data_IF_219527868895
#
_entry.id   IF_219527868895
#
_cell.length_a   1.000
_cell.length_b   1.000
_cell.length_c   1.000
_cell.angle_alpha   90.00
_cell.angle_beta   90.00
_cell.angle_gamma   90.00
#
_symmetry.space_group_name_H-M   'P 1'
#
loop_
_entity.id
_entity.type
_entity.pdbx_description
1 polymer ?
#
# COMPACT_ATOMS: atom_id res chain seq x y z
N UNK A 1 -11.65 -66.02 49.37
CA UNK A 1 -13.01 -65.92 49.47
C UNK A 1 -13.22 -64.48 48.56
N UNK A 2 -14.18 -64.62 47.82
CA UNK A 2 -15.00 -63.48 46.88
C UNK A 2 -14.15 -63.13 45.53
N UNK A 3 -13.96 -63.31 44.51
CA UNK A 3 -13.87 -63.35 43.34
C UNK A 3 -14.58 -61.62 42.57
N UNK A 4 -14.13 -60.73 41.94
CA UNK A 4 -14.56 -60.09 40.60
C UNK A 4 -13.64 -59.49 40.51
N UNK A 5 -12.79 -59.60 39.46
CA UNK A 5 -13.37 -59.83 38.12
C UNK A 5 -13.53 -58.64 37.05
N UNK A 6 -11.97 -57.94 36.55
CA UNK A 6 -11.85 -57.08 35.27
C UNK A 6 -11.07 -57.91 34.32
N UNK A 7 -11.10 -58.45 33.94
CA UNK A 7 -10.82 -58.65 31.65
C UNK A 7 -10.79 -57.08 31.73
N UNK A 8 -9.43 -57.13 31.20
CA UNK A 8 -9.31 -56.12 30.29
C UNK A 8 -8.40 -56.62 29.13
N UNK A 9 -8.90 -56.74 28.20
CA UNK A 9 -8.85 -56.90 26.95
C UNK A 9 -7.57 -56.45 26.04
N UNK A 10 -6.64 -57.06 25.60
CA UNK A 10 -5.56 -56.88 24.75
C UNK A 10 -6.19 -56.18 23.61
N UNK A 11 -6.20 -54.32 23.50
CA UNK A 11 -6.54 -54.19 22.65
C UNK A 11 -5.01 -53.37 22.10
N UNK A 12 -4.61 -54.00 21.19
CA UNK A 12 -3.21 -53.17 20.26
C UNK A 12 -3.49 -52.27 19.26
N UNK A 13 -4.22 -51.60 19.01
CA UNK A 13 -4.94 -50.42 18.43
C UNK A 13 -4.75 -49.17 19.64
N UNK A 14 -4.70 -48.76 20.68
CA UNK A 14 -4.13 -47.69 21.44
C UNK A 14 -2.55 -47.20 21.66
N UNK A 15 -1.51 -48.02 21.71
CA UNK A 15 -0.55 -47.95 21.00
C UNK A 15 0.32 -47.22 19.68
N UNK A 16 -0.71 -47.83 19.12
CA UNK A 16 -0.69 -46.92 17.51
C UNK A 16 -0.95 -44.81 17.56
N UNK A 17 -2.18 -44.98 18.51
CA UNK A 17 -2.82 -43.93 18.57
C UNK A 17 -1.98 -42.51 19.43
N UNK A 18 -1.24 -43.09 19.95
CA UNK A 18 0.14 -42.61 20.93
C UNK A 18 1.33 -41.46 20.08
N UNK A 19 1.45 -43.05 18.96
CA UNK A 19 3.08 -42.27 18.01
C UNK A 19 2.26 -41.74 17.13
N UNK A 20 1.08 -41.27 16.66
CA UNK A 20 0.66 -40.13 15.74
C UNK A 20 0.61 -38.72 16.36
N UNK A 21 0.34 -39.19 17.23
CA UNK A 21 0.15 -37.40 18.33
C UNK A 21 1.45 -36.71 18.07
N UNK A 22 2.53 -37.49 18.24
CA UNK A 22 3.49 -36.93 18.25
C UNK A 22 4.65 -36.88 16.88
N UNK A 23 4.33 -36.57 15.81
CA UNK A 23 4.25 -36.75 14.58
C UNK A 23 4.05 -35.57 13.92
N UNK A 24 2.91 -34.51 14.76
CA UNK A 24 2.64 -32.92 14.54
C UNK A 24 3.64 -31.74 15.37
N UNK A 25 4.82 -32.66 15.67
CA UNK A 25 5.65 -31.35 15.60
C UNK A 25 6.08 -30.86 14.24
N UNK A 26 5.16 -30.12 13.81
CA UNK A 26 5.61 -29.41 12.54
C UNK A 26 6.96 -29.32 12.58
N UNK A 27 7.95 -29.39 11.20
CA UNK A 27 8.90 -28.77 10.60
C UNK A 27 9.15 -27.42 10.88
N UNK A 28 9.16 -26.76 11.79
CA UNK A 28 9.26 -25.66 11.79
C UNK A 28 11.06 -25.83 11.56
N UNK A 29 11.62 -25.31 10.28
CA UNK A 29 12.93 -25.32 10.48
C UNK A 29 13.83 -24.40 11.42
N UNK A 30 13.57 -24.65 12.08
CA UNK A 30 14.84 -23.75 13.27
C UNK A 30 16.20 -24.02 12.08
N UNK A 31 16.35 -22.96 11.61
CA UNK A 31 17.96 -22.84 10.99
C UNK A 31 18.98 -22.35 11.98
N UNK A 32 19.52 -23.95 12.76
CA UNK A 32 20.86 -23.65 14.00
C UNK A 32 21.79 -23.41 12.52
N UNK A 33 22.15 -22.48 12.47
CA UNK A 33 23.98 -21.80 12.44
C UNK A 33 24.11 -23.03 11.52
N UNK A 34 25.03 -23.38 10.56
CA UNK A 34 25.82 -24.08 10.05
C UNK A 34 26.43 -22.57 9.39
N UNK A 35 27.71 -21.63 9.51
CA UNK A 35 28.21 -20.81 8.51
C UNK A 35 27.90 -20.36 7.16
N UNK A 36 27.56 -19.87 6.49
CA UNK A 36 27.98 -19.54 5.35
C UNK A 36 26.19 -19.20 4.35
N UNK A 37 25.21 -17.54 4.82
CA UNK A 37 25.20 -17.00 4.28
C UNK A 37 25.94 -16.41 3.94
N UNK A 38 26.21 -16.94 2.30
CA UNK A 38 26.91 -15.78 1.43
C UNK A 38 25.96 -14.09 1.35
N UNK A 39 26.05 -13.19 2.63
CA UNK A 39 26.23 -11.55 2.40
C UNK A 39 26.65 -11.44 1.16
N UNK A 40 26.11 -11.44 0.17
CA UNK A 40 26.68 -10.37 -0.82
C UNK A 40 25.76 -9.14 -0.69
N UNK A 41 26.72 -8.30 -0.10
CA UNK A 41 26.01 -6.85 0.65
C UNK A 41 25.75 -6.51 -1.02
N UNK A 42 25.47 -6.65 -2.62
CA UNK A 42 25.48 -6.37 -3.73
C UNK A 42 23.87 -5.62 -3.90
N UNK A 43 23.55 -5.04 -3.33
CA UNK A 43 22.32 -4.32 -4.21
C UNK A 43 21.60 -3.48 -3.61
N UNK A 44 22.39 -2.74 -2.34
CA UNK A 44 21.60 -1.62 -1.69
C UNK A 44 21.07 -0.34 -2.09
N UNK A 45 21.34 -0.26 -3.29
CA UNK A 45 21.01 1.05 -4.06
C UNK A 45 20.03 0.72 -5.25
N UNK A 46 18.53 0.73 -5.00
CA UNK A 46 17.53 1.07 -5.81
C UNK A 46 16.60 1.34 -4.88
N UNK A 47 16.33 1.92 -4.22
CA UNK A 47 15.60 3.16 -3.76
C UNK A 47 15.26 3.75 -5.26
N UNK A 48 13.89 3.94 -5.43
CA UNK A 48 13.75 4.79 -6.69
C UNK A 48 13.38 6.37 -6.36
N UNK A 49 14.49 7.22 -6.61
CA UNK A 49 14.39 8.45 -6.16
C UNK A 49 13.89 9.48 -7.31
N UNK A 50 12.85 10.19 -7.26
CA UNK A 50 12.48 11.21 -8.18
C UNK A 50 12.43 12.64 -7.51
N UNK A 51 13.54 13.45 -8.05
CA UNK A 51 13.54 14.92 -7.99
C UNK A 51 12.84 15.79 -8.82
N UNK A 52 12.20 16.65 -8.27
CA UNK A 52 11.03 17.82 -8.97
C UNK A 52 12.31 18.47 -9.72
N UNK A 53 12.36 18.79 -10.91
CA UNK A 53 12.45 19.35 -11.89
C UNK A 53 12.04 20.68 -12.48
N UNK A 54 12.18 19.85 -14.13
CA UNK A 54 11.20 21.18 -14.78
C UNK A 54 9.86 20.54 -15.10
N UNK A 55 9.68 19.83 -14.34
CA UNK A 55 8.22 18.96 -14.82
C UNK A 55 7.74 18.21 -13.67
N UNK A 56 6.56 18.07 -13.78
CA UNK A 56 5.74 17.13 -12.48
C UNK A 56 6.22 15.38 -12.56
N UNK A 57 6.95 15.10 -11.46
CA UNK A 57 7.22 13.84 -11.09
C UNK A 57 5.63 12.67 -10.93
N UNK A 58 5.64 11.80 -11.38
CA UNK A 58 4.63 10.98 -11.25
C UNK A 58 4.73 9.72 -10.99
N UNK A 59 4.41 8.93 -9.37
CA UNK A 59 5.48 7.68 -9.14
C UNK A 59 3.76 6.73 -9.40
N UNK A 60 3.85 5.54 -9.41
CA UNK A 60 3.02 4.62 -9.23
C UNK A 60 3.38 3.02 -9.16
N UNK A 61 2.60 2.39 -9.03
CA UNK A 61 3.06 0.96 -8.58
C UNK A 61 3.10 0.00 -9.96
N UNK A 62 2.76 0.44 -10.80
CA UNK A 62 2.00 0.22 -12.62
C UNK A 62 2.92 0.96 -13.56
N UNK A 63 3.82 0.65 -14.22
CA UNK A 63 4.15 1.64 -15.46
C UNK A 63 3.32 1.60 -16.61
N UNK A 64 2.27 0.94 -16.50
CA UNK A 64 1.16 0.70 -17.94
C UNK A 64 0.08 1.99 -17.48
N UNK A 65 -0.55 1.94 -15.93
CA UNK A 65 -1.03 3.62 -15.81
C UNK A 65 -0.18 4.70 -15.95
N UNK A 66 0.89 4.91 -15.73
CA UNK A 66 1.44 6.11 -16.47
C UNK A 66 1.99 5.97 -17.66
N UNK A 67 1.98 5.41 -18.90
CA UNK A 67 1.55 4.71 -20.42
C UNK A 67 0.54 5.30 -20.79
N UNK A 68 -0.28 4.72 -20.12
CA UNK A 68 -2.25 5.40 -20.66
C UNK A 68 -2.06 6.78 -20.25
N UNK A 69 -2.06 7.34 -19.06
CA UNK A 69 -2.10 8.64 -18.94
C UNK A 69 -1.46 9.58 -19.52
N UNK A 70 -0.50 9.58 -19.55
CA UNK A 70 0.74 10.17 -20.98
C UNK A 70 -0.08 10.08 -21.93
N UNK A 71 -0.21 8.96 -22.54
CA UNK A 71 -1.23 8.60 -24.28
C UNK A 71 -2.06 9.89 -24.36
N UNK A 72 -3.19 10.07 -23.07
CA UNK A 72 -4.52 10.77 -22.98
C UNK A 72 -4.22 11.93 -22.62
N UNK A 73 -3.33 12.14 -21.82
CA UNK A 73 -2.48 13.87 -21.69
C UNK A 73 -2.36 13.94 -22.77
N UNK A 74 -1.72 13.72 -23.52
CA UNK A 74 -0.65 13.87 -25.04
C UNK A 74 -2.06 14.03 -25.98
N UNK A 75 -3.34 13.76 -25.75
CA UNK A 75 -4.39 13.33 -26.54
C UNK A 75 -5.38 14.85 -26.55
N UNK A 76 -5.37 15.00 -25.19
CA UNK A 76 -6.06 16.20 -24.51
C UNK A 76 -5.65 17.42 -25.22
N UNK A 77 -4.31 18.04 -25.01
CA UNK A 77 -3.42 19.30 -25.19
C UNK A 77 -4.10 19.90 -24.33
N UNK A 78 -4.30 19.83 -23.26
CA UNK A 78 -4.99 20.70 -22.35
C UNK A 78 -4.13 20.79 -20.61
N UNK A 79 -3.70 21.86 -20.33
CA UNK A 79 -3.24 21.91 -19.38
C UNK A 79 -4.29 21.39 -18.07
N UNK A 80 -3.74 20.98 -17.40
CA UNK A 80 -4.80 20.31 -16.11
C UNK A 80 -3.82 20.72 -14.93
N UNK A 81 -4.55 20.94 -13.74
CA UNK A 81 -3.85 21.51 -12.72
C UNK A 81 -3.71 19.97 -11.64
N UNK A 82 -2.41 19.93 -10.51
CA UNK A 82 -2.31 18.21 -9.98
C UNK A 82 -3.22 17.69 -9.73
N UNK A 83 -4.43 18.22 -9.28
CA UNK A 83 -5.65 17.70 -9.13
C UNK A 83 -6.39 16.82 -9.86
N UNK A 84 -6.32 17.72 -11.41
CA UNK A 84 -7.40 16.82 -12.44
C UNK A 84 -6.43 16.34 -13.07
N UNK A 85 -4.67 16.37 -12.95
CA UNK A 85 -4.30 14.82 -13.62
C UNK A 85 -4.10 13.61 -12.51
N UNK A 86 -4.34 14.27 -11.26
CA UNK A 86 -4.66 12.78 -10.15
C UNK A 86 -6.11 12.58 -10.21
N UNK A 87 -6.73 13.08 -10.81
CA UNK A 87 -8.55 12.10 -10.83
C UNK A 87 -8.31 11.40 -12.62
N UNK A 88 -7.49 11.96 -13.33
CA UNK A 88 -7.39 11.39 -14.71
C UNK A 88 -6.69 10.22 -14.49
N UNK A 89 -5.66 10.46 -14.15
CA UNK A 89 -4.64 8.88 -13.31
C UNK A 89 -5.64 8.01 -12.69
N UNK A 90 -6.22 8.55 -12.13
CA UNK A 90 -6.88 7.64 -10.75
C UNK A 90 -8.33 7.03 -11.52
N UNK A 91 -8.84 7.56 -12.68
CA UNK A 91 -9.79 6.59 -13.55
C UNK A 91 -9.53 6.13 -14.53
N UNK A 92 -7.72 5.98 -15.21
CA UNK A 92 -7.56 5.54 -15.77
C UNK A 92 -7.32 3.82 -14.94
N UNK A 93 -6.73 4.00 -13.74
CA UNK A 93 -6.51 2.53 -12.89
C UNK A 93 -7.70 1.91 -12.62
N UNK A 94 -9.00 2.25 -12.81
CA UNK A 94 -9.78 1.49 -12.47
C UNK A 94 -9.95 0.33 -13.93
N UNK A 95 -9.64 0.98 -14.97
CA UNK A 95 -9.84 -0.22 -16.09
C UNK A 95 -8.49 -1.26 -16.19
N UNK A 96 -7.07 -0.89 -15.51
CA UNK A 96 -6.15 -1.41 -15.73
C UNK A 96 -5.96 -2.59 -14.45
N UNK A 97 -6.48 -1.97 -13.16
CA UNK A 97 -6.72 -2.79 -12.18
C UNK A 97 -8.50 -2.59 -11.58
N UNK A 98 -9.33 -3.65 -12.14
CA UNK A 98 -10.34 -3.25 -11.53
C UNK A 98 -10.19 -4.20 -10.18
N UNK A 99 -9.96 -5.18 -9.80
CA UNK A 99 -9.33 -5.72 -8.91
C UNK A 99 -9.01 -4.74 -7.40
N UNK A 100 -8.37 -3.56 -7.76
CA UNK A 100 -7.88 -2.79 -6.46
C UNK A 100 -8.56 -1.90 -6.84
N UNK A 101 -8.68 -0.63 -8.33
CA UNK A 101 -9.93 0.42 -8.27
C UNK A 101 -10.96 0.43 -8.92
N UNK A 102 -11.43 -0.44 -7.97
CA UNK A 102 -12.98 -0.56 -8.30
C UNK A 102 -13.97 0.87 -7.68
N UNK A 103 -14.86 1.08 -8.28
CA UNK A 103 -16.03 2.37 -7.23
C UNK A 103 -16.00 1.79 -6.06
N UNK A 104 -16.43 0.27 -5.12
CA UNK A 104 -16.08 0.33 -4.11
C UNK A 104 -14.82 0.39 -3.31
N UNK A 105 -13.87 0.39 -4.36
CA UNK A 105 -12.46 0.27 -3.11
C UNK A 105 -12.55 1.92 -2.44
N UNK A 106 -12.19 1.59 -1.19
CA UNK A 106 -11.63 2.20 0.02
C UNK A 106 -10.59 3.81 -1.09
N UNK A 107 -10.46 4.78 -0.61
CA UNK A 107 -9.24 5.76 -1.45
C UNK A 107 -8.98 6.19 0.29
N UNK A 108 -7.65 6.36 -0.03
CA UNK A 108 -6.19 7.10 1.22
C UNK A 108 -6.36 8.29 -0.03
N UNK A 109 -6.28 9.76 0.31
CA UNK A 109 -5.56 10.97 -0.37
C UNK A 109 -4.55 11.64 0.85
N UNK A 110 -3.71 11.88 0.52
CA UNK A 110 -2.40 12.61 0.76
C UNK A 110 -1.78 13.49 0.48
N UNK A 111 -2.17 15.19 0.64
CA UNK A 111 -1.77 16.01 0.32
C UNK A 111 -1.34 17.33 0.99
N UNK A 112 -0.13 18.01 0.39
CA UNK A 112 -0.15 19.79 0.54
C UNK A 112 -0.50 20.64 -0.58
N UNK A 113 -1.29 20.37 -1.48
CA UNK A 113 -2.36 21.35 -2.30
C UNK A 113 -2.80 22.86 -1.20
N UNK A 114 -3.26 22.24 -0.30
CA UNK A 114 -3.44 23.59 0.45
C UNK A 114 -2.49 24.41 1.51
N UNK A 115 -2.57 25.32 2.57
CA UNK A 115 -1.99 26.16 3.20
C UNK A 115 -1.43 25.20 4.52
N UNK A 116 -2.10 23.77 4.19
CA UNK A 116 -1.89 22.87 5.53
C UNK A 116 -1.99 21.16 4.49
N UNK A 117 -0.86 20.12 4.93
CA UNK A 117 -0.87 19.48 5.01
C UNK A 117 -2.60 18.26 5.27
N UNK A 118 -2.84 17.67 4.56
CA UNK A 118 -4.26 17.17 4.45
C UNK A 118 -4.32 15.52 4.22
N UNK A 119 -4.81 14.34 5.36
CA UNK A 119 -5.46 13.10 4.73
C UNK A 119 -6.64 13.14 4.59
N UNK A 120 -7.15 12.37 3.71
CA UNK A 120 -8.82 12.35 3.70
C UNK A 120 -8.51 10.63 3.59
N UNK A 121 -9.62 9.82 4.28
CA UNK A 121 -9.76 8.70 4.22
C UNK A 121 -11.30 8.29 3.77
N UNK A 122 -11.87 7.98 2.41
CA UNK A 122 -12.87 7.74 2.14
C UNK A 122 -13.17 6.22 2.11
N UNK A 123 -13.66 5.81 2.95
CA UNK A 123 -14.44 4.76 3.46
C UNK A 123 -15.61 3.76 3.22
N UNK A 124 -16.27 2.74 2.74
CA UNK A 124 -16.73 1.87 2.75
C UNK A 124 -17.63 2.03 3.86
N UNK A 125 -18.92 2.62 3.41
CA UNK A 125 -19.43 2.15 4.91
C UNK A 125 -21.23 1.20 4.68
N UNK A 126 -21.58 1.06 3.53
CA UNK A 126 -22.34 -0.27 2.94
C UNK A 126 -21.81 -0.68 1.41
N UNK A 127 -23.08 -1.88 1.22
CA UNK A 127 -22.60 -2.08 -0.42
C UNK A 127 -22.92 -1.73 -1.65
N UNK A 128 -23.63 -0.37 -1.05
CA UNK A 128 -24.45 0.60 -2.36
C UNK A 128 -22.83 2.27 -2.06
N UNK A 129 -22.31 2.00 -1.41
CA UNK A 129 -21.29 2.97 -1.41
C UNK A 129 -20.02 3.04 -2.41
N UNK A 130 -19.77 4.49 -2.88
CA UNK A 130 -18.71 4.40 -3.84
C UNK A 130 -17.14 5.28 -3.44
N UNK A 131 -16.67 4.81 -2.40
CA UNK A 131 -16.18 6.32 -2.29
C UNK A 131 -14.54 6.24 -2.97
N UNK A 132 -14.26 5.77 -3.80
CA UNK A 132 -13.62 5.65 -4.39
C UNK A 132 -13.76 7.00 -5.52
N UNK A 133 -14.74 6.82 -5.82
CA UNK A 133 -15.64 7.80 -6.98
C UNK A 133 -16.07 9.23 -6.28
N UNK A 134 -16.48 9.10 -5.21
CA UNK A 134 -16.71 10.02 -4.00
C UNK A 134 -15.60 10.52 -4.04
N UNK A 135 -14.75 10.09 -3.46
CA UNK A 135 -13.55 10.83 -3.08
C UNK A 135 -13.01 11.76 -4.03
N UNK A 136 -13.12 11.22 -5.25
CA UNK A 136 -12.33 11.43 -6.60
C UNK A 136 -13.26 12.92 -7.08
N UNK A 137 -14.76 13.01 -6.75
CA UNK A 137 -15.42 14.07 -7.11
C UNK A 137 -15.62 15.06 -5.63
N UNK A 138 -15.21 14.67 -4.38
CA UNK A 138 -14.85 15.79 -3.22
C UNK A 138 -13.94 16.27 -3.60
N UNK A 139 -12.65 15.81 -3.98
CA UNK A 139 -11.17 16.44 -4.32
C UNK A 139 -11.52 17.84 -5.76
N UNK A 140 -12.20 17.49 -6.63
CA UNK A 140 -12.08 18.19 -7.84
C UNK A 140 -12.99 19.53 -6.87
N UNK A 141 -14.51 19.25 -6.05
CA UNK A 141 -15.13 20.39 -5.22
C UNK A 141 -14.40 21.31 -4.56
N UNK A 142 -13.37 20.41 -3.59
CA UNK A 142 -12.95 21.14 -2.98
C UNK A 142 -11.49 22.51 -3.70
N UNK A 143 -11.00 21.71 -4.60
CA UNK A 143 -9.96 22.48 -5.19
C UNK A 143 -10.46 23.32 -6.38
N UNK A 144 -12.20 23.80 -6.30
CA UNK A 144 -12.60 23.99 -6.96
C UNK A 144 -12.31 24.10 -8.96
N UNK A 145 -12.05 23.20 -8.64
CA UNK A 145 -11.93 22.56 -10.50
C UNK A 145 -12.86 23.48 -10.81
N UNK A 146 -12.59 23.53 -12.08
CA UNK A 146 -13.51 23.99 -13.45
C UNK A 146 -14.27 22.62 -13.95
N UNK A 147 -13.65 21.25 -13.67
CA UNK A 147 -13.91 19.88 -14.88
C UNK A 147 -14.63 18.87 -13.71
N UNK A 148 -15.65 18.88 -13.75
CA UNK A 148 -16.84 17.74 -12.41
C UNK A 148 -16.01 16.27 -13.68
N UNK A 149 -16.20 15.24 -12.60
CA UNK A 149 -16.04 13.72 -13.05
C UNK A 149 -16.68 13.27 -14.14
N UNK A 150 -17.79 13.88 -14.57
CA UNK A 150 -18.27 13.82 -16.07
C UNK A 150 -17.55 14.26 -17.05
N UNK A 151 -16.85 15.01 -16.78
CA UNK A 151 -15.66 15.73 -18.14
C UNK A 151 -14.82 14.44 -18.35
N UNK A 152 -13.73 14.18 -17.36
CA UNK A 152 -12.88 13.29 -17.10
C UNK A 152 -13.51 11.90 -17.78
N UNK A 153 -14.61 11.44 -17.33
CA UNK A 153 -15.72 10.45 -18.40
C UNK A 153 -15.50 10.55 -19.51
N UNK A 154 -15.93 11.64 -20.16
CA UNK A 154 -16.10 11.83 -21.62
C UNK A 154 -15.05 11.59 -22.13
N UNK A 155 -13.37 12.12 -21.42
CA UNK A 155 -12.25 12.29 -22.24
C UNK A 155 -11.71 11.16 -22.01
N UNK A 156 -11.96 10.04 -21.28
CA UNK A 156 -11.64 8.68 -21.13
C UNK A 156 -12.12 8.10 -22.19
N UNK A 157 -13.85 8.11 -22.40
CA UNK A 157 -14.64 7.39 -23.68
C UNK A 157 -14.20 7.83 -24.93
N UNK A 158 -13.29 9.15 -25.40
CA UNK A 158 -13.24 9.72 -26.45
C UNK A 158 -11.62 9.37 -26.74
N UNK A 159 -10.66 9.43 -25.65
CA UNK A 159 -9.20 9.04 -26.18
C UNK A 159 -8.48 7.95 -25.26
N UNK A 160 -8.94 7.09 -24.16
CA UNK A 160 -8.78 6.17 -23.62
C UNK A 160 -8.95 4.62 -24.39
N UNK A 161 -8.97 4.65 -25.81
CA UNK A 161 -9.50 3.77 -26.57
C UNK A 161 -8.57 2.58 -26.93
N UNK A 162 -7.03 2.81 -26.82
CA UNK A 162 -6.51 1.53 -27.09
C UNK A 162 -6.41 0.33 -26.16
N UNK A 163 -6.04 -0.61 -26.49
CA UNK A 163 -6.25 -2.00 -26.19
C UNK A 163 -5.62 -1.60 -24.32
N UNK A 164 -5.77 -2.14 -23.30
CA UNK A 164 -5.78 -2.33 -22.35
C UNK A 164 -5.31 -3.68 -21.66
N UNK A 165 -3.47 -3.70 -21.69
CA UNK A 165 -2.95 -5.36 -21.55
C UNK A 165 -3.35 -5.64 -20.27
N UNK A 166 -3.27 -6.80 -19.59
CA UNK A 166 -3.56 -7.76 -18.26
C UNK A 166 -1.93 -7.07 -17.83
N UNK A 167 -1.81 -7.14 -16.60
CA UNK A 167 -0.70 -6.74 -16.01
C UNK A 167 0.26 -7.80 -15.05
N UNK A 168 1.33 -8.25 -14.66
CA UNK A 168 2.07 -9.19 -14.09
C UNK A 168 0.76 -9.16 -12.79
N UNK A 169 0.52 -8.19 -12.24
CA UNK A 169 -0.31 -8.43 -10.68
C UNK A 169 -1.94 -8.93 -10.82
N UNK A 170 -2.14 -8.18 -11.67
CA UNK A 170 -3.47 -8.69 -11.95
C UNK A 170 -3.66 -10.41 -12.55
N UNK A 171 -3.07 -10.96 -13.69
CA UNK A 171 -2.66 -11.73 -13.98
C UNK A 171 -2.72 -13.18 -12.90
N UNK A 172 -1.80 -12.88 -12.05
CA UNK A 172 -1.21 -13.51 -10.62
C UNK A 172 -3.08 -13.59 -9.84
N UNK A 173 -3.48 -12.32 -9.96
CA UNK A 173 -4.81 -12.68 -8.84
C UNK A 173 -6.13 -13.16 -9.78
N UNK A 174 -6.32 -12.90 -11.15
CA UNK A 174 -7.26 -13.80 -12.10
C UNK A 174 -6.99 -15.17 -12.22
N UNK A 175 -5.18 -15.74 -11.91
CA UNK A 175 -5.17 -17.29 -11.78
C UNK A 175 -5.59 -17.96 -10.25
N UNK A 176 -4.84 -16.81 -9.35
CA UNK A 176 -5.50 -17.31 -7.77
C UNK A 176 -7.36 -17.69 -7.78
N UNK A 177 -7.98 -16.37 -8.19
CA UNK A 177 -9.21 -16.30 -8.03
C UNK A 177 -10.44 -17.11 -9.16
N UNK A 178 -9.67 -17.86 -10.09
CA UNK A 178 -10.00 -18.36 -11.21
C UNK A 178 -11.61 -19.09 -11.00
N UNK A 179 -11.74 -19.99 -9.49
CA UNK A 179 -12.95 -20.64 -9.57
C UNK A 179 -13.88 -19.76 -8.93
N UNK A 180 -13.82 -18.73 -8.07
CA UNK A 180 -14.49 -17.59 -7.87
C UNK A 180 -15.04 -17.04 -9.24
N UNK A 181 -14.28 -16.55 -10.42
CA UNK A 181 -13.89 -15.59 -11.34
C UNK A 181 -15.48 -16.31 -12.19
N UNK A 182 -15.22 -18.28 -12.19
CA UNK A 182 -15.95 -18.97 -13.10
C UNK A 182 -17.97 -18.58 -12.81
N UNK A 183 -17.90 -18.78 -11.24
CA UNK A 183 -19.67 -18.58 -10.90
C UNK A 183 -20.26 -17.64 -11.01
N UNK A 184 -19.30 -16.53 -11.89
CA UNK A 184 -20.25 -14.97 -12.04
C UNK A 184 -19.69 -15.09 -13.64
N UNK A 185 -21.08 -14.49 -14.56
CA UNK A 185 -21.40 -14.48 -16.13
C UNK A 185 -20.36 -13.28 -16.28
N UNK A 186 -20.67 -12.82 -15.57
CA UNK A 186 -19.75 -11.05 -16.01
C UNK A 186 -18.63 -10.88 -16.03
N UNK A 187 -18.07 -11.64 -14.89
CA UNK A 187 -16.36 -12.41 -14.34
C UNK A 187 -15.83 -13.39 -15.91
N UNK A 188 -16.99 -14.00 -16.21
CA UNK A 188 -16.46 -15.32 -17.06
C UNK A 188 -16.27 -14.74 -18.14
N UNK A 189 -17.10 -14.03 -18.84
CA UNK A 189 -16.83 -13.73 -20.12
C UNK A 189 -15.78 -12.40 -20.36
N UNK A 190 -15.45 -11.56 -19.25
CA UNK A 190 -14.24 -10.34 -19.39
C UNK A 190 -13.10 -11.19 -19.07
N UNK A 191 -12.92 -11.80 -17.75
CA UNK A 191 -11.87 -12.63 -17.31
C UNK A 191 -11.02 -13.73 -17.85
N UNK A 192 -12.16 -14.50 -18.21
CA UNK A 192 -12.03 -15.69 -18.62
C UNK A 192 -11.90 -16.62 -20.34
N UNK A 193 -10.90 -16.52 -20.86
CA UNK A 193 -11.30 -17.26 -22.49
C UNK A 193 -10.69 -18.88 -22.13
N UNK A 194 -11.85 -19.71 -23.48
CA UNK A 194 -11.94 -20.77 -23.17
C UNK A 194 -11.63 -21.74 -21.70
N UNK A 195 -12.23 -20.94 -20.14
CA UNK A 195 -12.15 -21.10 -19.07
C UNK A 195 -10.22 -21.28 -18.60
N UNK A 196 -9.76 -20.46 -19.06
CA UNK A 196 -8.54 -19.94 -18.58
C UNK A 196 -8.99 -18.80 -18.20
N UNK A 197 -8.36 -18.38 -17.16
CA UNK A 197 -7.67 -16.72 -16.89
C UNK A 197 -7.21 -16.03 -17.67
N UNK A 198 -7.30 -15.03 -17.73
CA UNK A 198 -6.32 -13.84 -18.73
C UNK A 198 -4.66 -13.81 -18.41
N UNK A 199 -3.90 -13.85 -19.43
CA UNK A 199 -2.57 -13.67 -18.88
C UNK A 199 -1.88 -12.79 -19.29
N UNK A 200 -0.65 -12.42 -19.18
CA UNK A 200 -0.09 -10.88 -18.93
C UNK A 200 -0.33 -10.90 -20.40
N UNK A 201 -0.55 -9.34 -20.83
CA UNK A 201 -0.50 -9.00 -22.65
C UNK A 201 -1.72 -9.25 -22.94
N UNK A 202 -2.77 -10.01 -22.46
CA UNK A 202 -4.04 -10.16 -22.93
C UNK A 202 -4.75 -9.38 -22.51
N UNK A 203 -6.11 -8.67 -23.48
CA UNK A 203 -6.39 -7.29 -23.44
C UNK A 203 -8.04 -7.18 -22.07
N UNK A 204 -8.05 -6.73 -21.84
CA UNK A 204 -9.02 -5.90 -20.76
C UNK A 204 -10.03 -5.29 -21.69
N UNK A 205 -11.65 -5.30 -21.17
CA UNK A 205 -12.61 -4.33 -21.82
C UNK A 205 -12.36 -3.02 -21.41
N UNK A 206 -12.97 -2.19 -22.40
CA UNK A 206 -13.29 -1.27 -22.28
C UNK A 206 -14.12 -0.74 -20.95
N UNK A 207 -13.83 0.36 -19.90
CA UNK A 207 -15.11 0.65 -19.08
C UNK A 207 -16.06 2.36 -20.06
N UNK A 208 -17.02 1.83 -19.86
CA UNK A 208 -17.94 2.95 -20.50
C UNK A 208 -18.22 4.26 -19.34
N UNK A 209 -17.22 4.77 -19.88
CA UNK A 209 -16.91 5.96 -17.95
C UNK A 209 -18.12 6.83 -17.88
N UNK A 210 -18.47 7.20 -18.77
CA UNK A 210 -19.72 8.28 -18.91
C UNK A 210 -20.69 7.39 -18.30
N UNK A 211 -21.05 6.22 -18.75
CA UNK A 211 -22.03 5.28 -17.96
C UNK A 211 -21.66 4.84 -16.60
N UNK A 212 -20.43 4.54 -16.13
CA UNK A 212 -20.69 4.51 -14.98
C UNK A 212 -20.30 5.82 -13.68
N UNK A 213 -19.93 6.91 -14.47
CA UNK A 213 -19.89 8.09 -13.27
C UNK A 213 -21.78 8.46 -13.79
N UNK A 214 -22.41 8.61 -14.68
CA UNK A 214 -23.71 8.70 -14.55
C UNK A 214 -24.54 7.60 -13.31
N UNK A 215 -23.99 6.36 -13.50
CA UNK A 215 -24.55 5.49 -12.23
C UNK A 215 -24.18 6.12 -10.73
N UNK A 216 -23.09 6.52 -10.83
CA UNK A 216 -22.26 7.23 -9.57
C UNK A 216 -23.56 8.66 -8.63
N UNK A 217 -24.46 9.51 -9.47
CA UNK A 217 -25.39 10.05 -9.49
C UNK A 217 -26.51 9.27 -8.77
N UNK A 218 -26.71 7.75 -8.83
CA UNK A 218 -27.79 7.73 -8.88
C UNK A 218 -27.77 6.44 -7.74
N UNK A 219 -26.47 6.27 -7.58
CA UNK A 219 -25.81 5.24 -6.33
C UNK A 219 -26.13 6.37 -4.52
N UNK A 220 -26.13 5.94 -3.80
CA UNK A 220 -25.90 6.61 -2.26
C UNK A 220 -24.73 7.05 -2.32
N UNK A 221 -24.52 8.36 -1.89
CA UNK A 221 -23.52 8.90 -1.62
C UNK A 221 -22.78 8.52 -0.51
N UNK A 222 -23.28 7.90 0.27
CA UNK A 222 -23.10 7.74 1.86
C UNK A 222 -22.01 7.34 2.31
N UNK A 223 -20.88 7.68 2.37
CA UNK A 223 -19.73 7.44 2.76
C UNK A 223 -19.02 7.56 3.89
N UNK A 224 -18.30 7.00 4.67
CA UNK A 224 -17.58 7.50 5.70
C UNK A 224 -16.47 7.63 5.95
N UNK A 225 -16.17 9.26 5.92
CA UNK A 225 -15.20 9.80 5.39
C UNK A 225 -13.85 10.41 7.25
N UNK A 226 -13.16 10.09 7.07
CA UNK A 226 -12.29 10.49 8.18
C UNK A 226 -11.12 10.86 7.50
N UNK A 227 -11.01 12.39 7.91
CA UNK A 227 -9.49 12.86 8.12
C UNK A 227 -8.48 13.45 9.56
N UNK A 228 -8.58 12.00 10.40
CA UNK A 228 -8.61 12.61 11.98
C UNK A 228 -6.89 12.25 11.97
N UNK A 229 -5.98 13.22 12.52
CA UNK A 229 -4.68 13.36 12.55
C UNK A 229 -4.70 13.76 14.00
N UNK A 230 -3.74 12.91 14.75
CA UNK A 230 -2.90 12.94 15.92
C UNK A 230 -1.51 13.39 16.29
N UNK A 231 -1.62 14.54 16.44
CA UNK A 231 -0.65 15.04 17.48
C UNK A 231 0.32 14.30 17.99
N UNK A 232 1.34 13.76 17.88
CA UNK A 232 2.01 12.64 18.60
C UNK A 232 3.79 13.25 18.83
N UNK A 233 3.82 13.28 20.28
CA UNK A 233 4.87 13.89 20.83
C UNK A 233 6.17 13.21 21.43
N UNK A 234 7.01 13.43 20.73
CA UNK A 234 8.06 12.63 21.10
C UNK A 234 8.89 12.14 22.25
N UNK A 235 8.89 11.24 22.44
CA UNK A 235 9.16 10.94 24.29
C UNK A 235 10.61 11.72 24.33
N UNK A 236 10.55 13.02 25.05
CA UNK A 236 11.61 13.91 25.06
C UNK A 236 13.23 13.32 25.51
N UNK A 237 14.13 13.09 24.07
CA UNK A 237 15.82 13.52 25.28
C UNK A 237 16.57 14.56 24.96
N UNK A 238 16.12 15.25 24.00
CA UNK A 238 16.86 16.54 23.93
C UNK A 238 16.20 17.70 23.26
N UNK A 239 16.33 18.79 24.01
CA UNK A 239 15.61 20.29 24.15
C UNK A 239 15.14 20.44 22.50
N UNK A 240 16.24 19.72 21.68
CA UNK A 240 15.90 20.59 19.95
C UNK A 240 15.00 19.95 19.16
N UNK A 241 14.57 18.62 19.98
CA UNK A 241 13.49 18.54 19.22
C UNK A 241 11.60 18.78 19.19
N UNK A 242 11.73 20.03 20.28
CA UNK A 242 10.76 20.97 20.44
C UNK A 242 10.02 21.17 19.06
N UNK A 243 10.96 21.73 18.28
CA UNK A 243 10.36 22.24 17.17
C UNK A 243 9.78 21.50 16.03
N UNK A 244 9.95 20.26 16.30
CA UNK A 244 9.28 18.93 15.65
C UNK A 244 7.68 18.96 15.76
N UNK A 245 7.13 18.75 14.77
CA UNK A 245 5.87 18.27 14.62
C UNK A 245 5.54 17.47 13.87
N UNK A 246 4.81 15.92 14.89
CA UNK A 246 4.48 14.89 13.70
C UNK A 246 3.19 14.78 13.88
N UNK A 247 2.49 14.77 12.84
CA UNK A 247 0.72 14.84 12.72
C UNK A 247 0.21 13.08 12.08
N UNK A 248 -0.05 11.95 12.61
CA UNK A 248 -0.36 11.02 12.03
C UNK A 248 -2.14 10.36 12.40
N UNK A 249 -2.41 9.91 11.16
CA UNK A 249 -3.68 8.93 11.54
C UNK A 249 -3.56 8.06 12.16
N UNK A 250 -2.65 7.40 13.13
CA UNK A 250 -2.29 6.53 13.96
C UNK A 250 -1.88 7.04 15.66
N UNK A 251 -2.55 6.58 16.47
CA UNK A 251 -2.07 6.95 18.08
C UNK A 251 -0.53 5.84 18.16
N UNK A 252 0.45 6.54 18.03
CA UNK A 252 1.87 6.78 17.73
C UNK A 252 2.15 5.90 19.57
N UNK A 253 1.73 6.68 20.60
CA UNK A 253 1.48 6.49 22.41
C UNK A 253 1.39 5.13 22.36
N UNK A 254 0.57 4.37 21.76
CA UNK A 254 0.93 3.28 21.98
C UNK A 254 2.06 1.83 21.66
N UNK A 255 2.58 2.56 20.63
CA UNK A 255 3.97 1.75 20.69
C UNK A 255 4.97 2.15 21.13
N UNK A 256 5.14 3.17 22.12
CA UNK A 256 6.15 3.58 23.34
C UNK A 256 5.48 2.65 24.21
N UNK A 257 4.39 2.14 24.30
CA UNK A 257 3.55 1.28 25.22
C UNK A 257 3.72 0.05 24.59
N UNK A 258 4.88 -0.15 23.99
CA UNK A 258 4.72 -1.97 22.77
C UNK A 258 3.47 -2.48 22.64
N UNK A 259 2.56 -1.51 22.82
CA UNK A 259 0.78 -2.52 21.90
C UNK A 259 0.92 -1.97 20.51
N UNK A 260 0.59 -2.97 19.49
CA UNK A 260 1.48 -3.26 18.10
C UNK A 260 -0.44 -3.11 17.74
N UNK A 261 -0.92 -2.31 16.35
CA UNK A 261 -2.00 -3.25 15.85
C UNK A 261 -1.67 -3.66 14.49
N UNK A 262 -1.68 -5.21 15.00
CA UNK A 262 -1.36 -6.03 13.88
C UNK A 262 -2.81 -6.82 12.97
N UNK A 263 -2.97 -6.28 11.78
CA UNK A 263 -3.92 -6.51 11.28
C UNK A 263 -4.12 -8.39 10.64
N UNK A 264 -5.15 -9.18 10.33
CA UNK A 264 -5.18 -10.59 10.40
C UNK A 264 -4.45 -10.45 8.85
N UNK A 265 -4.58 -10.01 7.81
CA UNK A 265 -3.82 -9.57 6.85
C UNK A 265 -3.19 -8.57 6.01
N UNK A 266 -2.31 -8.67 5.04
CA UNK A 266 -1.55 -7.42 4.79
C UNK A 266 -3.14 -6.96 3.48
N UNK A 267 -3.41 -6.03 3.34
CA UNK A 267 -4.78 -4.94 2.26
C UNK A 267 -4.04 -5.13 1.09
N UNK A 268 -4.44 -6.20 0.25
CA UNK A 268 -3.88 -5.32 -1.35
C UNK A 268 -4.22 -3.74 -1.36
N UNK A 269 -3.06 -3.48 -2.17
CA UNK A 269 -3.60 -1.75 -2.55
C UNK A 269 -3.03 -1.51 -3.70
N UNK A 270 -3.49 -0.09 -4.52
CA UNK A 270 -3.10 0.26 -5.61
C UNK A 270 -2.28 2.05 -5.12
N UNK A 271 -1.50 2.53 -5.60
CA UNK A 271 -1.14 4.12 -5.59
C UNK A 271 -0.50 4.30 -6.03
N UNK A 272 -1.22 5.78 -6.50
CA UNK A 272 -0.43 6.78 -7.16
C UNK A 272 -0.17 8.13 -6.95
N UNK A 273 1.67 8.96 -6.45
CA UNK A 273 1.60 9.71 -6.19
C UNK A 273 2.19 10.97 -7.55
N UNK A 274 1.45 12.37 -7.06
CA UNK A 274 1.98 13.40 -8.19
C UNK A 274 2.56 14.34 -7.64
N UNK A 275 3.60 14.98 -7.71
CA UNK A 275 4.03 16.03 -7.10
C UNK A 275 4.61 16.95 -8.57
N UNK A 276 4.61 18.44 -8.38
CA UNK A 276 3.98 19.27 -9.48
C UNK A 276 5.33 20.08 -9.17
N UNK A 277 5.91 21.11 -10.28
CA UNK A 277 7.71 21.59 -10.13
C UNK A 277 7.51 22.27 -8.99
N UNK A 278 6.21 22.93 -8.30
CA UNK A 278 6.58 23.84 -6.95
C UNK A 278 6.76 23.17 -5.83
N UNK A 279 6.71 22.06 -5.67
CA UNK A 279 6.67 20.71 -4.52
C UNK A 279 5.56 20.69 -4.09
N UNK A 280 3.99 20.99 -4.73
CA UNK A 280 2.84 20.62 -4.21
C UNK A 280 2.38 19.06 -4.61
N UNK A 281 2.10 18.39 -3.77
CA UNK A 281 1.91 17.00 -4.42
C UNK A 281 0.37 16.07 -3.87
N UNK A 282 0.35 15.55 -4.04
CA UNK A 282 -1.04 14.77 -3.83
C UNK A 282 -0.72 13.13 -4.25
N UNK A 283 -1.49 12.09 -3.63
CA UNK A 283 -0.86 10.83 -3.48
C UNK A 283 -2.31 10.27 -3.18
N UNK A 284 -2.71 9.13 -3.71
CA UNK A 284 -3.68 8.17 -3.89
C UNK A 284 -3.26 7.34 -3.59
N UNK A 285 -4.42 6.04 -3.10
CA UNK A 285 -3.88 4.74 -2.48
C UNK A 285 -5.28 4.31 -2.19
N UNK A 286 -5.90 3.51 -3.39
CA UNK A 286 -6.57 2.52 -3.06
C UNK A 286 -6.59 0.96 -2.32
N UNK A 287 -7.36 0.91 -1.60
CA UNK A 287 -7.48 -0.47 -0.69
C UNK A 287 -8.45 -1.35 -0.78
N UNK A 288 -8.23 -2.62 -1.14
CA UNK A 288 -9.59 -3.33 -1.06
C UNK A 288 -9.49 -4.98 -0.72
N UNK A 289 -10.61 -5.23 0.44
CA UNK A 289 -10.31 -6.78 0.69
C UNK A 289 -10.81 -7.37 -0.10
N UNK A 290 -10.01 -8.58 -0.84
CA UNK A 290 -10.27 -9.46 -2.15
C UNK A 290 -10.84 -10.76 -1.19
N UNK A 291 -11.29 -10.60 0.23
CA UNK A 291 -11.75 -12.12 0.15
C UNK A 291 -12.95 -12.96 -0.22
N UNK A 292 -14.08 -12.13 -0.59
CA UNK A 292 -15.12 -13.04 -1.41
C UNK A 292 -15.16 -11.66 -2.98
N UNK A 293 -14.76 -12.62 -4.07
CA UNK A 293 -14.74 -11.83 -5.17
C UNK A 293 -15.89 -11.90 -5.80
N UNK A 294 -16.39 -10.60 -5.78
CA UNK A 294 -18.47 -10.62 -6.36
C UNK A 294 -17.91 -9.60 -6.97
N UNK A 295 -19.04 -9.38 -8.11
CA UNK A 295 -19.01 -8.11 -9.17
C UNK A 295 -19.55 -7.34 -9.21
N UNK A 296 -19.04 -5.86 -9.01
CA UNK A 296 -19.98 -4.49 -8.88
C UNK A 296 -21.32 -5.14 -9.54
N UNK A 297 -22.47 -5.25 -9.33
CA UNK A 297 -23.91 -5.38 -10.23
C UNK A 297 -23.31 -6.14 -11.55
N UNK A 298 -24.14 -5.98 -12.93
CA UNK A 298 -23.35 -6.14 -13.95
C UNK A 298 -22.03 -5.66 -14.97
N UNK A 299 -21.18 -5.14 -14.02
CA UNK A 299 -19.94 -4.71 -14.26
C UNK A 299 -18.92 -6.09 -14.31
N UNK A 300 -17.33 -6.15 -14.36
CA UNK A 300 -16.08 -6.35 -14.24
C UNK A 300 -15.47 -5.96 -13.03
N UNK A 301 -16.05 -4.82 -12.48
CA UNK A 301 -15.27 -4.67 -11.15
C UNK A 301 -15.39 -5.80 -10.25
N UNK A 302 -14.53 -5.81 -8.83
CA UNK A 302 -14.76 -6.57 -7.99
C UNK A 302 -15.31 -5.51 -6.75
N UNK A 303 -15.94 -6.27 -6.29
CA UNK A 303 -16.81 -5.31 -5.00
C UNK A 303 -15.84 -5.85 -4.17
N UNK A 304 -15.05 -4.78 -3.35
CA UNK A 304 -14.77 -4.68 -1.57
C UNK A 304 -14.98 -5.73 -0.65
N UNK A 305 -14.84 -6.24 0.17
CA UNK A 305 -15.47 -6.21 1.44
C UNK A 305 -15.16 -5.52 2.16
N UNK A 306 -16.31 -4.87 3.29
CA UNK A 306 -15.41 -3.79 4.54
C UNK A 306 -14.27 -4.07 5.13
N UNK A 307 -13.79 -3.59 5.37
CA UNK A 307 -12.54 -3.61 6.40
C UNK A 307 -12.61 -2.54 7.18
N UNK A 308 -11.75 -2.45 8.19
CA UNK A 308 -11.19 -1.51 9.22
C UNK A 308 -9.69 -1.63 9.48
N UNK A 309 -9.50 -2.08 8.54
CA UNK A 309 -7.53 -1.96 8.94
C UNK A 309 -7.72 -0.76 7.71
N UNK A 310 -6.61 0.36 8.24
CA UNK A 310 -6.27 1.58 7.66
C UNK A 310 -4.44 1.32 7.53
N UNK A 311 -4.19 2.34 6.12
CA UNK A 311 -2.98 2.55 6.14
C UNK A 311 -2.33 3.81 7.09
N UNK A 312 -1.26 3.49 7.35
CA UNK A 312 -0.43 4.55 8.15
C UNK A 312 -0.15 5.45 7.10
N UNK A 313 -0.17 7.17 8.21
CA UNK A 313 0.08 8.04 7.58
C UNK A 313 0.25 9.51 8.65
N UNK A 314 1.26 9.58 8.11
CA UNK A 314 2.17 11.01 9.25
C UNK A 314 2.29 12.04 8.58
N UNK A 315 2.44 13.27 9.10
CA UNK A 315 3.57 14.73 8.22
C UNK A 315 4.31 14.74 9.66
N UNK A 316 4.79 14.81 8.61
CA UNK A 316 6.68 15.09 9.97
C UNK A 316 7.00 16.86 9.16
N UNK A 317 7.26 17.86 10.36
CA UNK A 317 7.80 18.85 9.89
C UNK A 317 8.87 19.48 11.16
N UNK A 318 9.99 19.44 10.91
CA UNK A 318 10.89 20.25 11.04
C UNK A 318 11.45 21.56 10.84
N UNK A 319 10.93 22.36 11.85
CA UNK A 319 11.00 23.83 11.67
C UNK A 319 12.53 24.10 11.04
N UNK A 320 13.37 23.85 12.04
CA UNK A 320 14.42 23.93 12.52
C UNK A 320 15.47 23.90 11.08
N UNK A 321 15.21 22.60 10.86
CA UNK A 321 16.09 22.34 9.33
C UNK A 321 15.45 22.15 8.07
N UNK A 322 14.26 22.66 8.37
CA UNK A 322 13.13 23.42 7.00
C UNK A 322 12.86 21.94 5.80
N UNK A 323 12.76 21.04 6.72
CA UNK A 323 12.47 19.56 6.49
C UNK A 323 11.38 19.06 6.11
N UNK A 324 10.52 18.71 5.65
CA UNK A 324 9.06 17.94 5.54
C UNK A 324 8.60 16.70 4.97
N UNK A 325 8.04 16.12 6.09
CA UNK A 325 8.51 14.73 4.77
C UNK A 325 5.85 14.34 5.42
N UNK A 326 5.93 13.63 4.17
CA UNK A 326 4.45 12.86 4.57
C UNK A 326 4.83 11.54 3.90
N UNK A 327 4.63 10.44 5.20
CA UNK A 327 5.16 9.33 5.25
C UNK A 327 3.43 8.25 4.99
N UNK A 328 3.53 7.64 3.88
CA UNK A 328 2.79 6.48 4.45
C UNK A 328 3.03 4.94 4.03
N UNK A 329 2.51 4.00 4.98
CA UNK A 329 2.55 2.46 4.98
C UNK A 329 1.80 1.78 4.40
N UNK A 330 1.88 0.69 3.29
CA UNK A 330 1.37 -0.07 2.68
C UNK A 330 2.25 -1.40 2.24
N UNK A 331 1.19 -2.40 2.69
CA UNK A 331 1.35 -4.14 2.25
C UNK A 331 2.23 -4.52 3.42
N UNK A 332 1.73 -4.04 4.74
CA UNK A 332 2.10 -4.54 5.97
C UNK A 332 0.96 -4.89 6.69
N UNK A 333 1.48 -6.11 7.68
CA UNK A 333 0.29 -6.12 8.52
C UNK A 333 0.31 -5.03 9.80
N UNK A 334 1.35 -4.76 9.87
CA UNK A 334 1.15 -3.22 10.90
C UNK A 334 2.18 -1.97 10.38
N UNK A 335 1.24 -1.48 9.33
CA UNK A 335 1.69 -0.59 9.01
C UNK A 335 2.05 0.94 9.82
N UNK A 336 2.05 0.71 11.22
CA UNK A 336 1.99 2.35 12.18
C UNK A 336 3.92 1.69 12.42
N UNK A 337 3.95 0.44 13.29
CA UNK A 337 5.40 -0.14 13.37
C UNK A 337 6.58 0.38 12.45
N UNK A 338 5.91 0.23 11.13
CA UNK A 338 6.62 0.98 9.89
C UNK A 338 7.30 2.58 9.83
N UNK A 339 6.49 3.60 9.95
CA UNK A 339 6.85 4.77 10.11
C UNK A 339 7.50 4.75 11.57
N UNK A 340 6.61 4.50 12.97
CA UNK A 340 7.15 4.35 14.06
C UNK A 340 8.91 4.12 14.18
N UNK A 341 8.85 3.18 13.19
CA UNK A 341 11.17 2.74 13.35
C UNK A 341 11.71 3.98 12.25
N UNK A 342 10.76 4.57 11.36
CA UNK A 342 11.44 5.33 10.62
C UNK A 342 12.05 6.83 12.17
N UNK A 343 10.66 7.08 12.58
CA UNK A 343 10.87 8.05 13.43
C UNK A 343 12.04 7.68 14.36
N UNK A 344 12.04 6.53 15.08
CA UNK A 344 13.18 6.64 16.17
C UNK A 344 14.22 6.39 15.12
N UNK A 345 14.37 6.06 14.19
CA UNK A 345 15.82 6.53 13.46
C UNK A 345 16.17 8.04 13.19
N UNK A 346 14.97 8.71 13.60
CA UNK A 346 15.19 10.20 13.53
C UNK A 346 15.04 10.57 11.95
N UNK A 347 14.32 10.39 11.05
CA UNK A 347 14.38 10.67 9.58
C UNK A 347 13.90 12.01 9.76
N UNK A 348 13.34 13.00 10.42
CA UNK A 348 13.19 14.15 10.85
C UNK A 348 14.41 14.66 10.62
N UNK A 349 15.35 14.50 10.97
CA UNK A 349 16.55 14.97 10.56
C UNK A 349 17.61 14.70 9.32
N UNK A 350 16.71 13.88 8.43
CA UNK A 350 17.23 14.18 7.10
C UNK A 350 17.79 15.49 6.22
N UNK A 351 18.37 15.72 5.55
CA UNK A 351 18.48 16.95 4.90
C UNK A 351 18.87 16.90 3.12
N UNK A 352 18.44 15.58 2.93
CA UNK A 352 18.22 15.58 1.41
C UNK A 352 17.77 14.28 1.21
N UNK A 353 17.19 14.31 0.02
CA UNK A 353 16.57 13.01 -0.79
C UNK A 353 17.59 11.72 -0.51
N UNK A 354 18.95 11.97 -0.87
CA UNK A 354 19.61 10.88 -0.55
C UNK A 354 19.79 10.00 0.55
N UNK A 355 19.61 11.09 1.70
CA UNK A 355 20.03 10.84 3.06
C UNK A 355 18.32 9.72 3.54
N UNK A 356 17.45 10.58 2.71
CA UNK A 356 15.93 10.22 3.30
C UNK A 356 15.85 8.81 2.36
N UNK A 357 16.46 8.57 1.50
CA UNK A 357 16.19 6.96 1.01
C UNK A 357 16.85 6.55 1.82
N UNK A 358 18.11 6.26 2.25
CA UNK A 358 19.01 5.68 3.15
C UNK A 358 18.65 4.98 3.96
N UNK A 359 17.34 5.97 5.10
CA UNK A 359 16.26 5.70 6.05
C UNK A 359 15.76 5.03 5.55
N UNK A 360 14.87 5.12 4.19
CA UNK A 360 13.92 3.90 3.95
C UNK A 360 14.36 2.56 3.64
N UNK A 361 15.62 2.24 3.13
CA UNK A 361 16.43 1.06 3.05
C UNK A 361 17.32 0.43 4.34
N UNK A 362 17.06 0.87 5.08
CA UNK A 362 17.53 0.85 6.46
C UNK A 362 16.42 -0.29 6.95
N UNK A 363 17.48 -1.78 7.83
CA UNK A 363 16.88 -2.99 8.02
C UNK A 363 15.77 -2.63 8.85
N UNK A 364 13.78 -3.34 8.94
CA UNK A 364 12.86 -3.13 9.51
C UNK A 364 12.69 -4.29 10.01
N UNK A 365 11.84 -4.26 11.56
CA UNK A 365 11.19 -5.17 12.14
C UNK A 365 9.89 -5.27 12.47
N UNK A 366 8.89 -6.29 12.32
CA UNK A 366 7.86 -6.44 13.04
C UNK A 366 7.56 -7.13 14.53
N UNK A 367 7.36 -6.37 15.61
CA UNK A 367 7.14 -7.49 17.20
C UNK A 367 5.60 -7.76 17.19
N UNK A 368 5.69 -8.83 16.92
CA UNK A 368 4.12 -9.53 16.97
C UNK A 368 4.15 -9.88 18.88
N UNK A 369 3.07 -9.44 19.55
CA UNK A 369 2.71 -10.03 20.47
C UNK A 369 1.58 -11.19 20.96
N UNK A 370 2.16 -12.16 22.00
CA UNK A 370 1.41 -13.25 22.34
C UNK A 370 1.55 -14.50 20.82
N UNK A 371 2.51 -15.53 21.08
CA UNK A 371 3.74 -14.99 21.37
C UNK A 371 4.51 -13.87 21.35
N UNK A 372 5.41 -13.40 22.47
CA UNK A 372 6.66 -12.56 22.13
C UNK A 372 7.45 -13.46 20.84
N UNK A 373 7.12 -12.29 19.57
CA UNK A 373 8.43 -13.03 18.51
C UNK A 373 8.72 -11.65 17.87
N UNK A 374 9.99 -12.05 16.70
CA UNK A 374 10.14 -10.61 16.01
C UNK A 374 9.89 -11.12 14.49
N UNK A 375 9.67 -10.34 13.42
CA UNK A 375 9.59 -10.34 12.42
C UNK A 375 10.73 -9.52 11.65
N UNK A 376 11.83 -9.78 11.09
CA UNK A 376 13.09 -8.92 10.86
C UNK A 376 13.54 -9.23 9.32
N UNK A 377 13.66 -8.13 8.53
CA UNK A 377 14.64 -7.67 7.78
C UNK A 377 16.06 -8.27 7.09
N UNK A 378 16.62 -9.77 7.35
CA UNK A 378 17.61 -9.91 7.76
C UNK A 378 18.97 -9.79 6.75
N UNK A 379 18.52 -9.80 5.51
CA UNK A 379 19.43 -9.42 4.40
C UNK A 379 19.80 -8.12 4.19
N UNK A 380 18.69 -7.28 4.40
CA UNK A 380 19.66 -5.54 4.69
C UNK A 380 20.22 -5.43 6.43
N UNK A 381 20.30 -6.08 7.48
CA UNK A 381 20.89 -6.15 8.20
C UNK A 381 22.22 -6.17 8.28
N UNK A 382 23.28 -5.71 9.10
CA UNK A 382 24.34 -6.47 9.47
C UNK A 382 24.25 -7.10 10.60
N UNK A 383 25.16 -8.13 10.52
CA UNK A 383 25.77 -9.49 12.04
C UNK A 383 25.52 -8.49 13.13
N UNK A 384 26.01 -7.08 13.30
CA UNK A 384 26.29 -6.33 14.59
C UNK A 384 24.86 -6.41 15.07
N UNK A 385 23.30 -6.35 14.23
CA UNK A 385 22.29 -5.83 15.03
C UNK A 385 21.26 -6.85 14.32
N UNK A 386 21.55 -8.02 13.88
CA UNK A 386 21.40 -9.09 13.77
C UNK A 386 21.65 -9.94 15.68
N UNK A 387 22.53 -10.06 15.61
CA UNK A 387 23.28 -10.55 17.18
C UNK A 387 23.04 -9.48 18.04
N UNK A 388 22.51 -8.39 18.53
CA UNK A 388 21.66 -7.62 19.57
C UNK A 388 20.29 -8.23 19.30
N UNK A 389 19.33 -8.25 18.35
CA UNK A 389 18.45 -8.79 18.43
C UNK A 389 18.10 -9.89 18.99
N UNK A 390 19.40 -11.22 18.49
CA UNK A 390 19.47 -12.32 19.07
C UNK A 390 19.86 -12.88 20.80
N UNK A 391 20.35 -11.53 21.31
CA UNK A 391 20.36 -11.61 22.79
C UNK A 391 19.12 -10.99 23.63
N UNK A 392 18.13 -10.83 22.70
CA UNK A 392 16.93 -10.53 23.55
C UNK A 392 15.96 -11.78 23.82
N UNK A 393 16.49 -12.91 23.90
CA UNK A 393 15.40 -13.81 23.95
C UNK A 393 14.31 -13.88 23.89
N UNK A 394 13.75 -14.02 22.54
CA UNK A 394 12.86 -14.00 21.83
C UNK A 394 13.19 -14.75 20.20
N UNK A 395 11.93 -15.34 19.85
CA UNK A 395 12.12 -15.94 18.40
C UNK A 395 12.26 -14.93 17.53
N UNK A 396 13.10 -14.66 16.23
CA UNK A 396 13.33 -14.05 15.78
C UNK A 396 13.30 -14.62 14.02
N UNK A 397 12.15 -14.23 13.14
CA UNK A 397 12.31 -14.88 12.02
C UNK A 397 12.59 -14.23 10.47
N UNK A 398 12.64 -14.38 9.34
CA UNK A 398 13.51 -13.84 8.64
C UNK A 398 11.80 -13.47 7.51
N UNK A 399 11.85 -12.20 7.13
CA UNK A 399 11.13 -12.33 6.43
C UNK A 399 12.19 -10.95 4.80
N UNK A 400 11.67 -11.19 3.54
CA UNK A 400 12.83 -10.18 2.54
C UNK A 400 11.86 -8.87 2.57
N UNK A 401 10.63 -8.49 2.81
CA UNK A 401 9.78 -7.52 2.88
C UNK A 401 9.04 -7.90 4.17
N UNK A 402 8.04 -6.72 5.28
CA UNK A 402 7.28 -6.69 5.87
C UNK A 402 6.66 -5.64 5.76
N UNK A 403 6.15 -4.68 4.48
CA UNK A 403 6.10 -3.78 4.09
C UNK A 403 6.54 -2.53 3.16
N UNK A 404 5.68 -1.85 2.70
CA UNK A 404 6.61 -0.65 2.11
C UNK A 404 6.06 0.47 2.60
N UNK A 405 6.99 1.30 2.24
CA UNK A 405 6.94 2.92 2.29
C UNK A 405 7.00 4.10 1.26
N UNK A 406 6.08 5.05 1.35
CA UNK A 406 5.85 6.26 0.48
C UNK A 406 6.48 7.52 0.65
N UNK A 407 7.11 8.27 0.36
CA UNK A 407 7.72 9.51 0.75
C UNK A 407 7.86 10.84 -0.10
N UNK A 408 7.26 11.85 0.22
CA UNK A 408 7.01 12.71 -0.22
C UNK A 408 7.68 14.02 0.42
N UNK A 409 8.67 14.33 0.52
CA UNK A 409 10.28 14.70 1.18
C UNK A 409 10.27 16.45 0.30
N UNK A 410 9.87 17.47 1.40
CA UNK A 410 10.59 18.46 0.59
C UNK A 410 11.69 19.08 1.89
N UNK A 411 12.40 20.07 1.07
CA UNK A 411 13.33 20.51 1.83
C UNK A 411 13.49 22.16 1.68
N UNK A 412 14.70 23.00 2.46
CA UNK A 412 14.50 24.03 2.14
C UNK A 412 15.37 24.66 0.73
N UNK A 413 16.21 23.66 0.14
CA UNK A 413 16.31 23.78 -1.11
C UNK A 413 15.22 23.06 -1.98
N UNK A 414 14.31 23.71 -2.73
CA UNK A 414 13.47 23.35 -3.32
C UNK A 414 14.15 21.89 -4.66
N UNK A 415 14.67 21.93 -5.01
CA UNK A 415 15.81 20.97 -6.12
C UNK A 415 15.57 19.87 -4.66
N UNK A 416 15.52 19.38 -3.85
CA UNK A 416 15.90 18.42 -3.29
C UNK A 416 14.40 18.13 -2.92
N UNK A 417 13.54 18.84 -3.26
CA UNK A 417 11.97 17.96 -3.60
C UNK A 417 11.48 16.85 -3.77
N UNK A 418 11.14 15.42 -3.41
CA UNK A 418 10.56 14.75 -4.47
C UNK A 418 9.96 13.88 -3.97
N UNK A 419 10.12 12.71 -4.55
CA UNK A 419 9.59 11.38 -4.49
C UNK A 419 10.23 9.90 -3.86
N UNK A 420 10.55 9.67 -2.94
CA UNK A 420 11.01 8.52 -2.33
C UNK A 420 9.95 7.56 -2.36
N UNK A 421 10.19 6.59 -2.46
CA UNK A 421 10.10 5.09 -2.99
C UNK A 421 10.61 3.59 -2.43
N UNK A 422 9.96 2.54 -1.72
CA UNK A 422 10.70 1.98 -0.92
C UNK A 422 11.02 0.49 -2.03
N UNK A 423 12.70 0.71 -1.91
CA UNK A 423 13.02 -0.54 -2.61
C UNK A 423 12.37 -1.89 -2.91
N UNK A 424 11.90 -2.45 -1.74
CA UNK A 424 11.33 -3.80 -1.76
C UNK A 424 10.08 -4.43 -2.37
N UNK A 425 9.59 -3.22 -3.64
CA UNK A 425 8.58 -3.27 -4.20
C UNK A 425 8.96 -2.40 -5.31
N UNK A 426 8.43 -3.04 -6.74
CA UNK A 426 8.82 -2.12 -8.22
C UNK A 426 7.81 -0.85 -8.15
N UNK A 427 8.26 0.16 -8.30
CA UNK A 427 7.81 1.25 -8.33
C UNK A 427 8.08 1.93 -9.76
N UNK A 428 7.18 2.55 -10.51
CA UNK A 428 7.33 3.81 -11.72
C UNK A 428 7.56 4.72 -10.91
N UNK A 429 8.92 5.49 -11.25
CA UNK A 429 8.52 6.90 -11.24
C UNK A 429 9.20 7.47 -12.61
N UNK A 430 8.75 8.53 -13.53
CA UNK A 430 8.88 8.92 -14.90
C UNK A 430 10.31 9.85 -15.13
N UNK A 431 10.52 10.36 -13.54
CA UNK A 431 12.12 10.83 -14.03
C UNK A 431 12.49 10.43 -12.77
N UNK A 432 13.73 9.25 -12.73
CA UNK A 432 14.48 9.07 -11.82
C UNK A 432 15.80 9.96 -11.57
N UNK A 433 16.04 10.27 -10.55
CA UNK A 433 17.74 11.20 -10.45
C UNK A 433 19.08 10.26 -11.24
N UNK A 434 19.67 10.46 -11.72
CA UNK A 434 21.00 9.30 -12.61
C UNK A 434 22.05 8.92 -11.51
N UNK A 435 21.57 10.02 -9.94
CA UNK A 435 22.47 9.07 -8.92
C UNK A 435 22.08 7.99 -8.18
N UNK A 436 21.11 7.52 -8.64
CA UNK A 436 20.17 5.93 -8.27
C UNK A 436 20.36 4.86 -9.38
N UNK A 437 21.78 5.60 -9.93
CA UNK A 437 22.23 3.93 -10.94
C UNK A 437 23.04 3.40 -11.14
#
# INVERSE_FOLDING_TARGET
MIECGLKLIRCPLCLVGLLVITACSLIIKMDNLDNNLPLDHHDIQRSILGSVRSSDLVATTDEEIYRHYQYVLSKLGKSLTTVEKFVLISLIQMNLRPDLASPTSHLHIVTNLSKSEQYHAYLRDNDLSWPYLTGLEDLLINHRSPYRLLQFAKWLDQYFTQPKQVGNELAHFLKEQKDNLEKHPSFKNTFLKAKQPLSVDETLPNIQYTRLIKNLNSASRKVNHSNALILYQLPLRNFVQKDIKIFCNYDFSLYDQAKYNIHRQEIPNLSVGIMDKSGHYIMGISTQSLTNVLPLKETFFITGATHTDTLAVCFIKNTPAQSQFALVSTDSRDPGQLIYHLMQYEIFNSKNLLETSEYLNFPRHLFLIEPLRMVYESEKGSNQQLNRFLSMNFPIYHADSIGNLWLFASFGNPQQNGIVTDSRKNYYINSTDPIAK
#
